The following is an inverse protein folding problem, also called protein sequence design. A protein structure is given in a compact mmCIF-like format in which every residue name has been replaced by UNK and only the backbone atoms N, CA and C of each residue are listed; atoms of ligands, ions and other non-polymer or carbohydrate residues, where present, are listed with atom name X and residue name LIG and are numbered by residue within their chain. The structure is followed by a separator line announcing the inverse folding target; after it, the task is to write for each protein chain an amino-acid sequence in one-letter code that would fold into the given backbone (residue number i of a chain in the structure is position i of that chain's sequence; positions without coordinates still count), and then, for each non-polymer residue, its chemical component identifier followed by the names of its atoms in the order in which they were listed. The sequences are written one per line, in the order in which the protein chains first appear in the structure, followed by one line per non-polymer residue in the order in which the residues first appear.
data_IF_180456116547
#
_entry.id   IF_180456116547
#
_cell.length_a   1.000
_cell.length_b   1.000
_cell.length_c   1.000
_cell.angle_alpha   90.00
_cell.angle_beta   90.00
_cell.angle_gamma   90.00
#
_symmetry.space_group_name_H-M   'P 1'
#
loop_
_entity.id
_entity.type
_entity.pdbx_description
1 polymer ?
#
# COMPACT_ATOMS: atom_id res chain seq x y z
N UNK A 1 -2.03 19.20 28.55
CA UNK A 1 -0.86 19.23 28.87
C UNK A 1 -0.34 20.79 29.38
N UNK A 2 0.87 21.61 29.70
CA UNK A 2 1.65 22.36 29.81
C UNK A 2 2.28 23.06 28.54
N UNK A 3 2.28 24.11 28.09
CA UNK A 3 2.85 25.07 27.21
C UNK A 3 5.01 24.42 28.27
N UNK A 4 4.82 24.53 29.28
CA UNK A 4 6.08 24.22 29.51
C UNK A 4 6.50 22.91 29.33
N UNK A 5 6.23 21.60 29.31
CA UNK A 5 6.12 20.24 28.96
C UNK A 5 6.26 20.34 27.76
N UNK A 6 5.05 20.95 27.00
CA UNK A 6 5.68 20.94 25.50
C UNK A 6 6.62 21.36 24.74
N UNK A 7 7.25 22.32 25.25
CA UNK A 7 8.96 22.64 25.58
C UNK A 7 9.40 22.19 25.63
N UNK A 8 9.74 21.62 26.55
CA UNK A 8 10.44 20.28 27.45
C UNK A 8 10.85 19.09 26.20
N UNK A 9 9.43 18.71 25.67
CA UNK A 9 9.55 17.70 24.44
C UNK A 9 10.07 18.33 23.66
N UNK A 10 9.79 19.54 22.67
CA UNK A 10 10.36 20.05 21.64
C UNK A 10 12.37 20.07 21.65
N UNK A 11 12.75 20.30 23.19
CA UNK A 11 13.93 20.03 23.47
C UNK A 11 14.85 18.92 23.65
N UNK A 12 13.44 17.74 23.68
CA UNK A 12 14.21 16.30 24.18
C UNK A 12 14.45 15.80 25.71
N UNK A 13 14.30 17.03 26.30
CA UNK A 13 14.62 16.66 27.41
C UNK A 13 14.62 14.77 28.36
N UNK A 14 15.14 14.19 28.43
CA UNK A 14 15.14 13.27 29.08
C UNK A 14 14.38 12.91 30.35
N UNK A 15 13.49 13.85 31.28
CA UNK A 15 13.29 13.72 32.51
C UNK A 15 11.48 13.75 31.83
N UNK A 16 11.15 14.00 30.66
CA UNK A 16 9.29 14.25 29.97
C UNK A 16 9.11 12.58 30.39
N UNK A 17 8.12 12.60 31.19
CA UNK A 17 7.40 11.40 31.09
C UNK A 17 7.00 11.08 29.71
N UNK A 18 6.83 9.51 29.04
CA UNK A 18 6.29 8.99 27.79
C UNK A 18 4.87 9.32 27.59
N UNK A 19 4.07 9.44 28.68
CA UNK A 19 3.03 9.85 28.99
C UNK A 19 2.25 11.67 28.90
N UNK A 20 3.17 12.09 28.40
CA UNK A 20 3.57 13.41 27.98
C UNK A 20 3.66 13.17 26.35
N UNK A 21 4.54 12.60 25.95
CA UNK A 21 4.84 12.28 24.47
C UNK A 21 3.47 11.94 23.76
N UNK A 22 2.36 10.82 24.27
CA UNK A 22 1.18 10.45 23.82
C UNK A 22 0.46 11.51 24.10
N UNK A 23 0.31 12.66 24.89
CA UNK A 23 -1.06 13.53 24.67
C UNK A 23 -0.44 14.41 23.38
N UNK A 24 0.62 14.98 23.63
CA UNK A 24 1.32 15.65 22.13
C UNK A 24 0.45 14.72 20.93
N UNK A 25 1.27 13.39 20.73
CA UNK A 25 0.68 12.38 19.58
C UNK A 25 -1.08 12.45 19.48
N UNK A 26 -1.90 12.21 20.72
CA UNK A 26 -2.84 12.24 20.46
C UNK A 26 -3.59 13.90 20.06
N UNK A 27 -2.81 14.77 20.58
CA UNK A 27 -3.26 16.10 20.03
C UNK A 27 -3.15 16.59 18.64
N UNK A 28 -2.28 16.11 17.89
CA UNK A 28 -1.90 16.23 16.49
C UNK A 28 -2.69 15.22 15.90
N UNK A 29 -3.66 14.23 16.62
CA UNK A 29 -4.18 12.69 15.73
C UNK A 29 -2.88 12.44 15.27
N UNK A 30 -2.04 11.54 15.55
CA UNK A 30 -0.97 10.67 15.15
C UNK A 30 -1.72 9.19 15.82
N UNK A 31 -1.78 8.79 14.70
CA UNK A 31 -1.90 7.18 15.30
C UNK A 31 -0.83 5.90 15.94
N UNK A 32 -0.61 5.68 16.87
CA UNK A 32 0.38 4.79 17.70
C UNK A 32 -0.29 4.13 18.43
N UNK A 33 0.89 2.48 18.19
CA UNK A 33 0.40 1.83 18.36
C UNK A 33 1.38 0.40 19.17
N UNK A 34 1.37 -0.31 19.53
CA UNK A 34 2.17 -1.64 19.68
C UNK A 34 2.57 -2.61 18.47
N UNK A 35 3.75 -2.42 18.01
CA UNK A 35 3.77 -3.83 16.89
C UNK A 35 3.89 -4.98 17.29
N UNK A 36 2.92 -5.87 17.25
CA UNK A 36 3.50 -7.02 17.72
C UNK A 36 4.78 -7.85 16.27
N UNK A 37 5.79 -8.77 16.65
CA UNK A 37 6.23 -9.12 15.91
C UNK A 37 5.55 -9.96 14.39
N UNK A 38 4.20 -10.85 14.76
CA UNK A 38 3.45 -10.95 14.13
C UNK A 38 2.71 -10.48 12.90
N UNK A 39 2.31 -8.97 13.33
CA UNK A 39 2.21 -7.57 12.42
C UNK A 39 3.01 -7.38 11.70
N UNK A 40 4.22 -7.59 11.69
CA UNK A 40 5.35 -7.53 11.03
C UNK A 40 5.59 -8.51 9.66
N UNK A 41 5.39 -9.86 10.29
CA UNK A 41 5.29 -10.29 8.86
C UNK A 41 4.03 -11.21 8.22
N UNK A 42 2.68 -10.21 8.64
CA UNK A 42 1.49 -9.96 8.09
C UNK A 42 1.54 -8.37 7.67
N UNK A 43 2.67 -8.40 6.60
CA UNK A 43 2.26 -7.34 6.52
C UNK A 43 1.46 -6.93 5.00
N UNK A 44 0.06 -7.80 5.30
CA UNK A 44 -1.08 -7.34 4.96
C UNK A 44 -1.61 -6.46 6.33
N UNK A 45 -0.32 -5.30 6.19
CA UNK A 45 -1.63 -4.16 7.05
C UNK A 45 -3.19 -3.87 5.96
N UNK A 46 -4.43 -4.27 6.60
CA UNK A 46 -5.11 -3.84 6.37
C UNK A 46 -5.20 -2.10 6.18
N UNK A 47 -4.80 -1.76 5.74
CA UNK A 47 -4.53 -0.28 5.02
C UNK A 47 -5.48 -0.55 4.11
N UNK A 48 -7.04 -0.04 3.86
CA UNK A 48 -7.97 0.42 3.04
C UNK A 48 -6.54 0.64 1.67
N UNK A 49 -6.33 -0.31 0.45
CA UNK A 49 -5.32 -0.02 -0.46
C UNK A 49 -6.03 0.53 -1.69
N UNK A 50 -7.19 1.14 -1.45
CA UNK A 50 -8.07 1.63 -2.76
C UNK A 50 -7.37 2.67 -3.04
N UNK A 51 -6.56 3.04 -4.30
CA UNK A 51 -6.60 3.73 -5.24
C UNK A 51 -4.84 3.70 -4.60
N UNK A 52 -4.31 2.96 -4.15
CA UNK A 52 -2.50 2.80 -3.74
C UNK A 52 -2.37 2.10 -5.01
N UNK A 53 -1.12 2.37 -6.07
CA UNK A 53 -0.36 1.77 -6.75
C UNK A 53 1.39 1.34 -6.55
N UNK A 54 1.43 0.15 -5.96
CA UNK A 54 2.60 -0.22 -5.61
C UNK A 54 3.69 -0.17 -6.96
N UNK A 55 4.75 0.63 -6.31
CA UNK A 55 5.90 0.40 -7.29
C UNK A 55 6.49 -0.98 -8.00
N UNK A 56 6.07 -1.82 -7.29
CA UNK A 56 6.54 -3.26 -8.18
C UNK A 56 5.79 -4.32 -7.18
N UNK A 57 4.99 -4.59 -8.14
CA UNK A 57 3.98 -5.79 -8.24
C UNK A 57 4.39 -7.35 -8.11
N UNK A 58 4.41 -8.39 -7.28
CA UNK A 58 4.82 -9.45 -7.48
C UNK A 58 3.75 -10.37 -7.51
N UNK A 59 3.93 -11.04 -8.70
CA UNK A 59 2.56 -11.56 -9.27
C UNK A 59 2.19 -12.78 -8.52
N UNK A 60 2.90 -13.45 -7.44
CA UNK A 60 2.27 -14.32 -6.54
C UNK A 60 1.71 -13.87 -5.64
N UNK A 61 1.21 -12.69 -5.31
CA UNK A 61 -0.05 -12.01 -4.42
C UNK A 61 -1.20 -11.54 -5.58
N UNK A 62 -1.12 -11.69 -6.78
CA UNK A 62 -1.56 -11.81 -7.73
C UNK A 62 -2.45 -13.19 -8.90
N UNK A 63 -2.74 -13.77 -8.06
CA UNK A 63 -3.19 -15.20 -9.19
C UNK A 63 -3.59 -14.83 -10.57
N UNK A 64 -4.73 -13.47 -11.16
CA UNK A 64 -5.08 -13.63 -11.97
C UNK A 64 -4.14 -13.01 -12.88
N UNK A 65 -3.29 -11.52 -12.52
CA UNK A 65 -2.68 -11.50 -12.92
C UNK A 65 -1.17 -12.46 -13.14
N UNK A 66 -0.60 -13.39 -12.80
CA UNK A 66 -0.06 -14.24 -12.65
C UNK A 66 -0.29 -14.82 -14.30
N UNK A 67 -1.50 -15.29 -14.06
CA UNK A 67 -1.92 -16.03 -15.32
C UNK A 67 -2.17 -15.66 -16.45
N UNK A 68 -2.22 -14.69 -16.53
CA UNK A 68 -2.42 -13.38 -17.92
C UNK A 68 -0.63 -13.23 -18.09
N UNK A 69 0.26 -12.89 -17.27
CA UNK A 69 1.23 -12.89 -17.23
C UNK A 69 2.51 -13.53 -17.92
N UNK A 70 1.76 -14.79 -18.79
CA UNK A 70 2.73 -16.19 -18.94
C UNK A 70 4.02 -15.91 -19.87
N UNK A 71 3.89 -14.82 -21.19
CA UNK A 71 4.70 -14.56 -21.69
C UNK A 71 5.74 -13.42 -20.63
N UNK A 72 5.57 -13.36 -19.85
CA UNK A 72 6.71 -12.45 -18.76
C UNK A 72 7.73 -13.50 -18.36
N UNK A 73 8.82 -13.55 -18.66
CA UNK A 73 9.99 -14.82 -18.77
C UNK A 73 10.73 -13.95 -17.88
N UNK A 74 11.58 -14.57 -16.39
CA UNK A 74 13.04 -14.24 -15.77
C UNK A 74 12.74 -13.23 -14.68
N UNK A 75 11.07 -13.02 -14.45
CA UNK A 75 10.71 -12.03 -13.49
C UNK A 75 9.64 -12.17 -12.55
N UNK A 76 9.66 -12.26 -11.34
CA UNK A 76 8.38 -12.70 -10.56
C UNK A 76 7.38 -11.08 -10.47
N UNK A 77 8.26 -10.13 -10.49
CA UNK A 77 7.67 -8.55 -10.64
C UNK A 77 7.51 -7.82 -11.90
N UNK A 78 6.64 -7.15 -11.80
CA UNK A 78 6.13 -6.20 -12.35
C UNK A 78 6.48 -4.35 -12.20
N UNK A 79 6.41 -3.77 -13.05
CA UNK A 79 5.87 -2.43 -12.88
C UNK A 79 4.48 -2.05 -13.25
N UNK A 80 4.13 -1.03 -12.58
CA UNK A 80 2.53 -0.72 -13.00
C UNK A 80 1.76 -0.63 -14.28
N UNK A 81 3.08 -0.31 -15.09
CA UNK A 81 2.63 -0.04 -16.26
C UNK A 81 2.55 -1.05 -17.12
N UNK A 82 3.63 -2.05 -17.07
CA UNK A 82 3.15 -3.08 -17.70
C UNK A 82 2.41 -3.97 -17.08
N UNK A 83 1.62 -4.33 -16.02
CA UNK A 83 0.81 -4.73 -15.22
C UNK A 83 -0.20 -4.43 -15.70
N UNK A 84 -0.42 -3.21 -15.63
CA UNK A 84 -1.86 -2.27 -16.71
C UNK A 84 -1.95 -2.86 -18.37
N UNK A 85 -0.80 -2.58 -18.71
CA UNK A 85 -0.48 -3.63 -20.52
C UNK A 85 -0.82 -4.94 -20.24
N UNK A 86 -0.85 -5.48 -19.41
CA UNK A 86 -0.99 -6.92 -19.50
C UNK A 86 -2.52 -7.45 -19.33
N UNK A 87 -3.41 -6.45 -17.96
CA UNK A 87 -4.74 -6.47 -17.96
C UNK A 87 -5.76 -6.30 -18.97
N UNK A 88 -5.06 -5.22 -19.75
CA UNK A 88 -6.13 -3.93 -20.92
C UNK A 88 -5.80 -5.53 -21.84
N UNK A 89 -4.56 -6.00 -22.46
CA UNK A 89 -4.57 -6.53 -23.75
C UNK A 89 -5.21 -8.00 -23.39
N UNK A 90 -5.38 -8.90 -22.29
CA UNK A 90 -6.02 -9.50 -21.53
C UNK A 90 -7.33 -9.87 -21.22
N UNK A 91 -8.03 -8.61 -21.31
CA UNK A 91 -8.87 -8.22 -20.48
C UNK A 91 -10.37 -9.53 -20.85
N UNK A 92 -10.26 -10.05 -21.65
CA UNK A 92 -11.48 -10.96 -22.10
C UNK A 92 -11.09 -12.36 -21.54
N UNK A 93 -10.06 -12.56 -21.20
CA UNK A 93 -9.33 -13.91 -20.33
C UNK A 93 -9.44 -13.40 -19.05
N UNK A 94 -9.90 -12.44 -18.22
CA UNK A 94 -9.93 -11.95 -16.51
C UNK A 94 -10.87 -12.93 -16.34
N UNK A 95 -10.81 -13.75 -15.28
CA UNK A 95 -11.90 -14.30 -14.50
C UNK A 95 -12.65 -13.22 -13.75
N UNK A 96 -13.13 -12.30 -13.81
CA UNK A 96 -13.73 -11.52 -12.32
C UNK A 96 -14.08 -12.19 -11.34
N UNK A 97 -14.84 -13.33 -11.65
CA UNK A 97 -15.20 -14.21 -10.30
C UNK A 97 -13.94 -14.58 -9.24
N UNK A 98 -12.88 -14.21 -9.77
CA UNK A 98 -11.76 -15.27 -9.04
C UNK A 98 -10.89 -14.24 -8.75
N UNK A 99 -11.18 -12.70 -8.94
CA UNK A 99 -10.68 -11.57 -8.80
C UNK A 99 -11.09 -11.39 -6.98
N UNK A 100 -9.63 -11.44 -6.73
CA UNK A 100 -9.60 -11.23 -4.75
C UNK A 100 -10.30 -9.46 -4.74
N UNK A 101 -10.42 -9.43 -3.65
CA UNK A 101 -10.89 -7.94 -3.32
C UNK A 101 -9.44 -7.12 -3.52
N UNK A 102 -8.48 -7.41 -2.76
CA UNK A 102 -7.10 -7.02 -3.22
C UNK A 102 -6.65 -6.79 -4.51
N UNK A 103 -6.62 -7.82 -5.74
CA UNK A 103 -6.78 -7.64 -6.94
C UNK A 103 -7.39 -6.76 -7.56
N UNK A 104 -8.58 -6.62 -7.30
CA UNK A 104 -9.41 -5.50 -7.93
C UNK A 104 -8.80 -4.11 -7.49
N UNK A 105 -8.93 -4.08 -6.32
CA UNK A 105 -8.20 -2.84 -6.11
C UNK A 105 -7.12 -2.20 -6.68
N UNK A 106 -6.01 -3.08 -6.94
CA UNK A 106 -5.14 -2.76 -7.79
C UNK A 106 -5.51 -2.46 -8.92
N UNK A 107 -6.56 -3.29 -9.93
CA UNK A 107 -6.93 -3.24 -11.10
C UNK A 107 -7.27 -1.55 -11.45
N UNK A 108 -8.22 -1.54 -10.26
CA UNK A 108 -9.38 0.46 -10.21
C UNK A 108 -7.88 0.92 -9.74
N UNK A 109 -7.26 0.86 -9.10
CA UNK A 109 -5.58 2.05 -8.89
C UNK A 109 -5.16 2.35 -10.17
N UNK A 110 -4.89 1.38 -10.81
CA UNK A 110 -3.94 0.86 -11.93
C UNK A 110 -4.59 2.04 -13.46
N UNK A 111 -5.74 1.15 -13.72
CA UNK A 111 -6.98 1.93 -14.44
C UNK A 111 -6.96 3.75 -14.31
N UNK A 112 -7.45 4.01 -12.80
CA UNK A 112 -7.40 5.36 -12.35
C UNK A 112 -6.52 6.13 -12.38
N UNK A 113 -5.08 5.76 -11.99
CA UNK A 113 -3.52 6.28 -11.85
C UNK A 113 -3.20 6.22 -13.18
N UNK A 114 -3.09 5.52 -14.06
CA UNK A 114 -2.32 5.58 -15.15
C UNK A 114 -3.02 5.17 -16.86
N UNK A 115 -4.53 5.15 -16.67
CA UNK A 115 -5.00 4.26 -18.19
C UNK A 115 -5.37 5.78 -18.77
N UNK A 116 -5.24 7.00 -18.50
CA UNK A 116 -4.94 8.07 -19.33
C UNK A 116 -3.80 8.84 -19.92
N UNK A 117 -2.95 8.32 -19.34
CA UNK A 117 -1.34 7.99 -19.70
C UNK A 117 -1.37 7.27 -20.73
N UNK A 118 -1.43 5.93 -21.05
CA UNK A 118 -1.00 5.29 -21.83
C UNK A 118 -1.81 5.37 -23.27
N UNK A 119 -2.67 5.91 -23.54
CA UNK A 119 -3.47 6.57 -24.77
C UNK A 119 -2.90 7.77 -25.79
N UNK A 120 -1.76 8.30 -25.06
CA UNK A 120 -1.12 9.58 -25.11
C UNK A 120 0.22 9.02 -25.93
N UNK A 121 0.56 8.50 -25.98
CA UNK A 121 1.77 7.45 -27.10
C UNK A 121 1.98 7.53 -27.80
#
# INVERSE_FOLDING_TARGET
MSRVTLYRIEKGEPSVAMGAYFNAMMALNIDFGIITPAKLTANEVDVDHQGWIPARIHLSDYPQLKQLAWQVHGTDELTPVEALSIYERNWRHVDVQKLDPHEKQLVDALRTGLGESARNV
#
